data_IF_281339062855
#
_entry.id   IF_281339062855
#
_cell.length_a   1.000
_cell.length_b   1.000
_cell.length_c   1.000
_cell.angle_alpha   90.00
_cell.angle_beta   90.00
_cell.angle_gamma   90.00
#
_symmetry.space_group_name_H-M   'P 1'
#
loop_
_entity.id
_entity.type
_entity.pdbx_description
1 polymer ?
#
# COMPACT_ATOMS: atom_id res chain seq x y z
N UNK A 1 -1.52 7.37 21.72
CA UNK A 1 -2.29 7.25 20.58
C UNK A 1 -2.42 6.61 19.58
N UNK A 2 -0.80 6.09 19.04
CA UNK A 2 -1.25 4.61 17.85
C UNK A 2 -1.97 3.48 17.71
N UNK A 3 -2.52 3.09 19.10
CA UNK A 3 -3.60 2.49 19.02
C UNK A 3 -5.27 2.65 18.44
N UNK A 4 -5.27 3.85 18.95
CA UNK A 4 -6.45 4.23 18.68
C UNK A 4 -6.12 5.24 16.88
N UNK A 5 -5.39 5.79 16.49
CA UNK A 5 -4.75 5.80 15.16
C UNK A 5 -5.44 4.38 14.22
N UNK A 6 -4.89 3.26 14.80
CA UNK A 6 -4.70 2.12 13.89
C UNK A 6 -6.37 1.75 13.95
N UNK A 7 -6.74 2.11 14.78
CA UNK A 7 -8.63 1.68 15.40
C UNK A 7 -9.59 2.24 14.60
N UNK A 8 -9.03 3.33 13.94
CA UNK A 8 -9.32 4.60 13.36
C UNK A 8 -10.29 5.48 14.36
N UNK A 9 -10.13 5.87 15.48
CA UNK A 9 -11.13 6.47 16.49
C UNK A 9 -10.21 8.17 16.27
N UNK A 10 -10.80 8.57 15.39
CA UNK A 10 -10.16 10.29 15.17
C UNK A 10 -10.44 11.46 16.41
N UNK A 11 -11.85 10.69 16.77
CA UNK A 11 -12.18 11.73 17.95
C UNK A 11 -11.39 11.17 19.44
N UNK A 12 -10.82 10.11 19.53
CA UNK A 12 -9.55 9.35 20.42
C UNK A 12 -8.68 9.62 20.86
N UNK A 13 -7.99 10.15 19.00
CA UNK A 13 -6.50 11.31 18.48
C UNK A 13 -6.36 12.71 18.71
N UNK A 14 -7.73 13.03 18.38
CA UNK A 14 -7.57 14.66 18.88
C UNK A 14 -7.82 14.42 20.25
N UNK A 15 -8.71 14.13 21.15
CA UNK A 15 -8.72 14.14 22.79
C UNK A 15 -7.43 13.75 23.09
N UNK A 16 -6.47 12.62 22.22
CA UNK A 16 -5.36 12.85 23.10
C UNK A 16 -4.03 13.36 22.84
N UNK A 17 -4.38 13.64 21.74
CA UNK A 17 -3.00 15.12 21.16
C UNK A 17 -3.57 16.57 22.06
N UNK A 18 -5.06 16.77 22.26
CA UNK A 18 -5.09 18.03 22.89
C UNK A 18 -4.92 18.16 24.67
N UNK A 19 -4.43 16.56 25.35
CA UNK A 19 -4.73 16.55 26.38
C UNK A 19 -3.73 15.32 26.94
N UNK A 20 -2.69 14.93 26.32
CA UNK A 20 -1.45 14.43 26.58
C UNK A 20 -0.41 14.49 25.44
N UNK A 21 1.16 14.85 26.58
CA UNK A 21 2.25 15.11 25.59
C UNK A 21 2.86 14.24 25.02
N UNK A 22 2.51 12.89 25.61
CA UNK A 22 3.11 11.17 24.51
C UNK A 22 2.85 11.40 23.74
N UNK A 23 2.77 11.89 22.73
CA UNK A 23 2.70 12.10 21.46
C UNK A 23 2.43 10.52 20.66
N UNK A 24 2.94 10.65 19.68
CA UNK A 24 2.65 8.72 18.97
C UNK A 24 3.87 8.76 18.11
N UNK A 25 3.99 7.70 17.75
CA UNK A 25 5.10 7.69 16.80
C UNK A 25 4.83 6.64 15.36
N UNK A 26 5.56 6.52 14.76
CA UNK A 26 5.31 6.26 13.10
C UNK A 26 4.19 5.07 12.86
N UNK A 27 4.33 4.26 13.79
CA UNK A 27 3.21 3.62 13.43
C UNK A 27 1.58 3.83 13.55
N UNK A 28 1.35 5.33 14.44
CA UNK A 28 0.22 5.73 14.50
C UNK A 28 -0.17 5.97 12.79
N UNK A 29 0.20 6.48 12.45
CA UNK A 29 -0.43 6.79 10.67
C UNK A 29 0.30 5.37 9.53
N UNK A 30 1.26 4.46 10.21
CA UNK A 30 1.30 2.95 9.23
C UNK A 30 0.28 2.63 9.47
N UNK A 31 -0.39 2.22 10.85
CA UNK A 31 -1.38 1.08 11.16
C UNK A 31 -3.07 1.59 11.04
N UNK A 32 -2.68 2.91 10.90
CA UNK A 32 -3.83 3.76 10.07
C UNK A 32 -3.90 3.73 8.85
N UNK A 33 -2.90 3.71 8.49
CA UNK A 33 -2.96 3.37 6.44
C UNK A 33 -3.31 1.92 5.82
N UNK A 34 -2.64 1.36 6.75
CA UNK A 34 -2.80 -0.18 6.50
C UNK A 34 -4.05 -0.61 7.12
N UNK A 35 -4.97 -0.15 7.09
CA UNK A 35 -6.26 0.07 7.76
C UNK A 35 -7.59 0.67 7.02
N UNK A 36 -6.95 1.69 6.41
CA UNK A 36 -7.80 2.33 5.21
C UNK A 36 -8.32 3.40 6.04
N UNK A 37 -7.87 4.00 7.07
CA UNK A 37 -8.51 5.39 8.20
C UNK A 37 -8.12 6.53 7.20
N UNK A 38 -8.46 6.73 6.34
CA UNK A 38 -7.89 8.25 5.81
C UNK A 38 -7.93 9.38 6.97
N UNK A 39 -9.24 9.90 6.71
CA UNK A 39 -9.41 11.01 8.10
C UNK A 39 -8.68 10.81 9.00
N UNK A 40 -7.75 9.62 9.89
CA UNK A 40 -6.90 9.74 10.70
C UNK A 40 -5.49 9.96 10.17
N UNK A 41 -4.91 8.90 8.70
CA UNK A 41 -3.80 9.96 8.49
C UNK A 41 -3.72 11.07 7.85
N UNK A 42 -5.19 11.45 7.41
CA UNK A 42 -5.04 13.44 6.90
C UNK A 42 -4.81 13.97 8.58
N UNK A 43 -5.66 13.63 9.17
CA UNK A 43 -5.10 14.40 10.66
C UNK A 43 -4.03 14.10 11.31
N UNK A 44 -3.25 13.10 11.54
CA UNK A 44 -1.86 12.59 11.70
C UNK A 44 -1.32 13.35 10.80
N UNK A 45 -1.29 13.65 9.37
CA UNK A 45 0.11 14.37 8.61
C UNK A 45 0.23 15.67 8.57
N UNK A 46 -1.49 16.60 9.12
CA UNK A 46 -1.67 17.62 9.73
C UNK A 46 -0.84 18.15 11.28
N UNK A 47 -1.50 17.42 11.94
CA UNK A 47 -1.02 17.81 13.08
C UNK A 47 0.24 17.10 14.10
N UNK A 48 0.74 16.18 13.54
CA UNK A 48 1.87 15.50 14.12
C UNK A 48 3.24 15.18 13.42
N UNK A 49 4.23 15.65 13.47
CA UNK A 49 5.80 15.41 12.97
C UNK A 49 6.05 14.29 13.11
N UNK A 50 5.97 12.86 13.39
CA UNK A 50 7.00 11.68 13.26
C UNK A 50 6.61 11.06 12.31
N UNK A 51 5.75 11.34 11.83
CA UNK A 51 5.31 10.96 10.22
C UNK A 51 5.00 9.58 10.07
N UNK A 52 5.46 8.73 8.79
CA UNK A 52 4.80 7.30 8.82
C UNK A 52 6.44 6.27 8.38
N UNK A 53 6.55 5.50 7.79
CA UNK A 53 7.55 4.70 6.82
C UNK A 53 6.52 4.35 5.55
N UNK A 54 7.70 3.59 5.32
CA UNK A 54 7.34 3.00 3.98
C UNK A 54 5.85 1.73 4.10
N UNK A 55 6.14 1.26 5.31
CA UNK A 55 4.80 0.59 5.64
C UNK A 55 3.85 1.15 5.54
N UNK A 56 3.21 2.22 5.56
CA UNK A 56 2.16 3.10 5.50
C UNK A 56 1.18 2.33 4.10
N UNK A 57 2.42 2.56 3.20
CA UNK A 57 1.83 2.60 1.43
C UNK A 57 1.78 1.09 1.39
N UNK A 58 2.82 0.25 1.88
CA UNK A 58 2.79 -1.20 2.07
C UNK A 58 1.51 -2.24 2.23
N UNK A 59 1.00 -1.37 3.31
CA UNK A 59 -0.20 -1.69 4.32
C UNK A 59 -0.96 -1.38 3.53
N UNK A 60 -1.37 -0.17 3.18
CA UNK A 60 -2.66 0.49 1.97
C UNK A 60 -2.64 -0.30 0.62
N UNK A 61 -1.24 -0.71 0.16
CA UNK A 61 -1.34 -1.49 -0.96
C UNK A 61 -1.89 -2.87 -0.50
N UNK A 62 -1.29 -3.80 0.29
CA UNK A 62 -1.94 -4.96 0.57
C UNK A 62 -3.39 -4.86 1.01
N UNK A 63 -4.32 -3.94 1.22
CA UNK A 63 -5.53 -4.23 1.74
C UNK A 63 -6.55 -3.31 0.93
N UNK A 64 -6.17 -2.66 -0.04
CA UNK A 64 -7.09 -2.43 -1.47
C UNK A 64 -7.34 -0.60 -0.78
N UNK A 65 -6.45 -0.17 0.32
CA UNK A 65 -7.03 1.09 0.44
C UNK A 65 -6.27 2.19 -0.58
N UNK A 66 -6.61 2.85 -1.84
CA UNK A 66 -6.29 2.66 -2.99
C UNK A 66 -6.37 4.41 -2.69
N UNK A 67 -7.06 5.17 -2.00
CA UNK A 67 -7.64 6.63 -1.15
C UNK A 67 -6.26 7.24 -0.60
N UNK A 68 -5.75 5.79 0.29
CA UNK A 68 -5.01 6.13 1.48
C UNK A 68 -3.48 6.12 0.24
N UNK A 69 -3.30 5.33 -0.31
CA UNK A 69 -2.14 5.27 -0.99
C UNK A 69 -1.81 6.24 -2.17
N UNK A 70 -2.83 7.14 -2.54
CA UNK A 70 -2.70 8.48 -3.43
C UNK A 70 -3.11 9.65 -2.70
N UNK A 71 -3.26 9.50 -1.31
CA UNK A 71 -2.85 10.53 -0.17
C UNK A 71 -1.30 10.36 0.29
N UNK A 72 -0.90 9.11 0.60
CA UNK A 72 0.33 8.97 0.93
C UNK A 72 1.09 9.55 -0.50
N UNK A 73 1.14 8.95 -1.18
CA UNK A 73 2.24 9.44 -2.86
C UNK A 73 2.36 10.97 -2.78
N UNK A 74 0.99 11.44 -2.16
CA UNK A 74 1.04 13.01 -3.12
C UNK A 74 1.67 14.22 -1.62
N UNK A 75 1.45 13.54 -0.68
CA UNK A 75 2.17 14.18 0.82
C UNK A 75 3.13 13.92 1.46
N UNK A 76 3.37 12.77 1.32
CA UNK A 76 4.63 11.60 1.94
C UNK A 76 5.70 11.62 0.74
N UNK A 77 6.99 11.81 1.42
CA UNK A 77 8.26 11.48 0.48
C UNK A 77 8.48 9.90 0.88
N UNK A 78 8.06 9.47 1.98
CA UNK A 78 8.56 8.33 2.05
C UNK A 78 8.79 6.97 1.57
N UNK A 79 7.54 7.13 0.13
CA UNK A 79 7.13 6.02 -0.90
C UNK A 79 7.15 4.52 -0.31
N UNK A 80 7.16 3.47 -0.91
CA UNK A 80 6.80 2.31 -0.64
C UNK A 80 7.58 1.01 -1.13
N UNK A 81 8.14 0.35 0.03
CA UNK A 81 8.80 -0.35 -0.66
C UNK A 81 8.98 -1.71 -1.54
N UNK A 82 9.49 -2.38 -2.04
CA UNK A 82 9.25 -3.68 -3.14
C UNK A 82 7.53 -4.63 -2.50
N UNK A 83 7.64 -4.62 -1.11
CA UNK A 83 6.29 -5.25 -0.38
C UNK A 83 5.26 -4.87 -0.73
N UNK A 84 4.88 -3.54 -1.18
CA UNK A 84 3.43 -3.17 -2.07
C UNK A 84 2.95 -3.71 -3.19
N UNK A 85 4.40 -4.18 -3.65
CA UNK A 85 4.22 -4.50 -4.90
C UNK A 85 3.60 -5.94 -4.44
N UNK A 86 4.25 -6.69 -4.24
CA UNK A 86 3.58 -8.28 -3.60
C UNK A 86 2.91 -8.30 -2.72
N UNK A 87 2.66 -7.28 -2.01
CA UNK A 87 1.19 -7.25 -1.35
C UNK A 87 0.18 -7.44 -2.36
N UNK A 88 0.08 -6.67 -2.86
CA UNK A 88 -0.96 -5.96 -3.74
C UNK A 88 -1.39 -7.15 -4.65
N UNK A 89 -0.07 -7.54 -5.16
CA UNK A 89 0.10 -9.14 -6.16
C UNK A 89 -1.24 -10.33 -5.35
N UNK A 90 -0.89 -10.53 -4.22
CA UNK A 90 -0.85 -11.57 -3.47
C UNK A 90 -2.41 -11.10 -3.48
N UNK A 91 -2.99 -9.95 -2.70
CA UNK A 91 -4.09 -9.46 -2.40
C UNK A 91 -5.13 -9.51 -3.87
N UNK A 92 -4.56 -9.20 -4.97
CA UNK A 92 -5.22 -9.63 -6.09
C UNK A 92 -5.75 -7.74 -6.16
N UNK A 93 -4.89 -7.13 -6.01
CA UNK A 93 -5.56 -5.53 -5.40
C UNK A 93 -5.29 -4.82 -7.14
N UNK A 94 -5.94 -5.11 -8.38
CA UNK A 94 -5.52 -5.02 -9.71
C UNK A 94 -5.32 -3.37 -9.59
N UNK A 95 -6.16 -2.53 -9.24
CA UNK A 95 -6.19 -1.05 -9.36
C UNK A 95 -5.11 -0.52 -8.49
N UNK A 96 -4.44 -1.10 -7.44
CA UNK A 96 -3.33 -0.34 -6.95
C UNK A 96 -1.76 -1.38 -7.82
N UNK A 97 -1.77 -2.49 -8.48
CA UNK A 97 -1.10 -2.92 -8.94
C UNK A 97 -0.44 -1.91 -10.26
N UNK A 98 -1.76 -2.05 -11.46
CA UNK A 98 -1.74 -0.79 -12.44
C UNK A 98 -0.85 0.28 -11.96
N UNK A 99 -1.24 0.66 -11.11
CA UNK A 99 -0.65 2.53 -10.60
C UNK A 99 0.11 2.27 -9.51
N UNK A 100 1.17 1.15 -9.01
CA UNK A 100 2.08 1.18 -8.60
C UNK A 100 3.13 0.64 -9.81
N UNK A 101 2.96 -0.02 -10.71
CA UNK A 101 3.63 -0.27 -12.25
C UNK A 101 3.47 0.68 -13.18
N UNK A 102 2.42 1.95 -13.11
CA UNK A 102 2.85 2.75 -13.25
C UNK A 102 3.95 3.98 -13.33
N UNK A 103 3.66 3.99 -11.96
CA UNK A 103 4.55 4.69 -11.29
C UNK A 103 6.07 4.84 -10.42
N UNK A 104 6.62 2.98 -10.58
CA UNK A 104 7.24 2.94 -10.05
C UNK A 104 8.30 1.24 -10.48
N UNK A 105 7.77 1.14 -12.00
CA UNK A 105 8.36 -0.08 -12.89
C UNK A 105 9.78 -0.41 -12.48
N UNK A 106 10.72 0.52 -12.64
CA UNK A 106 12.00 0.56 -12.62
C UNK A 106 12.80 -0.21 -11.19
N UNK A 107 11.52 0.29 -10.07
CA UNK A 107 12.28 0.24 -8.90
C UNK A 107 12.00 -1.72 -8.71
N UNK A 108 10.75 -2.36 -9.24
CA UNK A 108 10.56 -3.75 -9.32
C UNK A 108 10.88 -4.47 -10.61
N UNK A 109 11.72 -5.86 -9.87
CA UNK A 109 11.93 -6.92 -11.55
C UNK A 109 10.74 -7.72 -11.66
N UNK A 110 10.70 -7.31 -13.36
CA UNK A 110 10.12 -8.44 -13.90
C UNK A 110 8.93 -10.07 -13.15
N UNK A 111 10.60 -10.46 -13.10
CA UNK A 111 10.38 -11.66 -12.60
C UNK A 111 9.68 -12.03 -11.20
N UNK A 112 9.07 -11.09 -10.51
CA UNK A 112 8.78 -10.96 -9.05
C UNK A 112 7.35 -11.20 -9.21
N UNK A 113 6.79 -10.37 -10.63
CA UNK A 113 5.38 -10.07 -10.79
C UNK A 113 5.34 -11.55 -11.11
N UNK A 114 5.53 -12.18 -12.13
CA UNK A 114 5.40 -13.42 -12.48
C UNK A 114 5.17 -14.22 -11.24
N UNK A 115 6.27 -14.78 -10.75
CA UNK A 115 6.19 -15.71 -9.54
C UNK A 115 5.13 -15.01 -8.66
N UNK A 116 4.36 -13.73 -8.06
CA UNK A 116 3.76 -13.54 -7.34
C UNK A 116 1.92 -14.13 -7.45
N UNK A 117 2.00 -13.54 -9.18
CA UNK A 117 0.84 -13.54 -9.87
C UNK A 117 0.13 -14.84 -9.92
N UNK A 118 0.96 -16.30 -9.80
CA UNK A 118 0.22 -17.64 -9.86
C UNK A 118 -0.39 -17.29 -8.80
N UNK A 119 -1.88 -18.22 -9.25
CA UNK A 119 -3.08 -18.25 -8.95
C UNK A 119 -4.03 -16.93 -8.71
N UNK A 120 -3.35 -15.86 -9.23
CA UNK A 120 -4.49 -15.05 -9.22
C UNK A 120 -5.13 -14.16 -10.50
N UNK A 121 -6.01 -14.97 -10.50
CA UNK A 121 -6.33 -14.80 -12.20
C UNK A 121 -7.10 -13.16 -12.36
N UNK A 122 -6.80 -12.47 -12.18
CA UNK A 122 -7.14 -11.09 -12.68
C UNK A 122 -6.02 -10.20 -12.82
N UNK A 123 -4.83 -10.56 -11.93
CA UNK A 123 -3.18 -10.45 -12.15
C UNK A 123 -2.51 -10.86 -13.35
N UNK A 124 -3.27 -12.54 -13.38
CA UNK A 124 -2.27 -12.84 -15.07
C UNK A 124 -3.21 -12.46 -16.35
N UNK A 125 -4.39 -12.42 -15.82
CA UNK A 125 -5.39 -11.73 -17.20
C UNK A 125 -4.72 -10.32 -17.44
N UNK A 126 -4.36 -9.72 -16.75
CA UNK A 126 -3.86 -8.40 -17.00
C UNK A 126 -2.35 -8.62 -17.65
N UNK A 127 -1.76 -9.42 -16.99
CA UNK A 127 -0.13 -9.68 -17.29
C UNK A 127 -0.10 -10.18 -18.90
N UNK A 128 -1.42 -11.12 -19.29
CA UNK A 128 -1.09 -12.02 -20.26
C UNK A 128 -1.55 -10.38 -21.22
N UNK A 129 -2.69 -9.84 -21.53
CA UNK A 129 -3.04 -8.14 -22.55
C UNK A 129 -2.06 -7.37 -22.80
N UNK A 130 -0.92 -7.26 -21.41
CA UNK A 130 -0.07 -5.81 -21.37
C UNK A 130 1.54 -6.23 -22.40
N UNK A 131 1.25 -7.74 -22.77
CA UNK A 131 2.91 -8.08 -23.38
C UNK A 131 3.54 -8.44 -22.58
N UNK A 132 3.27 -8.18 -21.10
CA UNK A 132 4.67 -8.31 -20.16
C UNK A 132 5.10 -9.37 -19.82
N UNK A 133 4.85 -10.46 -20.30
CA UNK A 133 4.60 -11.41 -20.28
C UNK A 133 5.63 -12.81 -21.38
N UNK A 134 5.88 -11.90 -22.61
CA UNK A 134 6.29 -12.53 -23.87
C UNK A 134 7.35 -13.31 -23.92
N UNK A 135 8.49 -13.24 -22.96
CA UNK A 135 9.79 -13.80 -22.21
C UNK A 135 9.09 -15.45 -21.58
N UNK A 136 8.08 -15.73 -21.59
CA UNK A 136 7.63 -16.84 -20.81
C UNK A 136 7.88 -18.37 -21.75
N UNK A 137 8.32 -19.34 -20.77
CA UNK A 137 8.61 -20.34 -21.45
C UNK A 137 7.61 -21.29 -21.60
N UNK A 138 7.43 -22.13 -22.68
CA UNK A 138 6.13 -22.69 -23.64
C UNK A 138 5.61 -23.83 -22.38
N UNK A 139 6.06 -23.88 -21.56
CA UNK A 139 5.43 -25.16 -20.38
C UNK A 139 4.29 -23.77 -19.48
N UNK A 140 4.68 -23.09 -19.51
CA UNK A 140 3.83 -22.09 -18.51
C UNK A 140 2.01 -21.51 -19.41
N UNK A 141 2.44 -21.69 -20.75
CA UNK A 141 1.28 -20.91 -21.52
C UNK A 141 0.11 -22.05 -21.10
N UNK A 142 -0.09 -23.21 -21.21
CA UNK A 142 -1.15 -24.00 -20.66
C UNK A 142 -1.23 -24.70 -19.31
N UNK A 143 -2.45 -23.74 -18.95
CA UNK A 143 -3.13 -23.94 -18.16
C UNK A 143 -5.13 -23.49 -18.63
N UNK A 144 -5.81 -24.69 -18.61
CA UNK A 144 -6.75 -24.46 -18.87
C UNK A 144 -7.78 -24.98 -17.30
#
# INVERSE_FOLDING_TARGET
>A
MDRAAGAGHLDVVQWLHENRTEGCTKAAMDNAAARGHLKVVQWLHVHRSEGCTGVAMDGAASSGHFNVLLFLQSERSEGCTAKAFVNATTADELEILQWLFEHYRDQFGHDRLQLFALGKFYTLQWLKHESILEDLPESERHFE
#
